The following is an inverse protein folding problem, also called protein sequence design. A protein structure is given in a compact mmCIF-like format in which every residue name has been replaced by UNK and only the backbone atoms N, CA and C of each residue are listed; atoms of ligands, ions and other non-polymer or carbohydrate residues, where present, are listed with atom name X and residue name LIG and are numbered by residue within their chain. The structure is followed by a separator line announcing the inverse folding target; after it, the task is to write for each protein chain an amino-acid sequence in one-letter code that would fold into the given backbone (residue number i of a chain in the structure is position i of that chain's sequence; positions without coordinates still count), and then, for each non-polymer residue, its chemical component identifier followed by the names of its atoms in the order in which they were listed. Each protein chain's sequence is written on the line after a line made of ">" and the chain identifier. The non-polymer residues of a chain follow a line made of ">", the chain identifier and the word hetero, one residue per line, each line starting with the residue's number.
data_IF_914421398859
#
_entry.id   IF_914421398859
#
_cell.length_a   1.000
_cell.length_b   1.000
_cell.length_c   1.000
_cell.angle_alpha   90.00
_cell.angle_beta   90.00
_cell.angle_gamma   90.00
#
_symmetry.space_group_name_H-M   'P 1'
#
loop_
_entity.id
_entity.type
_entity.pdbx_description
1 polymer ?
#
# COMPACT_ATOMS: atom_id res chain seq x y z
N UNK A 1 19.09 4.14 -28.88
CA UNK A 1 19.69 4.41 -28.06
C UNK A 1 21.38 3.69 -27.99
N UNK A 2 22.53 4.74 -28.20
CA UNK A 2 23.50 4.61 -28.26
C UNK A 2 23.79 3.06 -28.14
N UNK A 3 25.05 2.77 -29.12
CA UNK A 3 25.71 1.17 -28.84
C UNK A 3 26.32 1.23 -27.35
N UNK A 4 26.63 2.32 -27.24
CA UNK A 4 27.71 2.32 -25.81
C UNK A 4 27.06 3.56 -24.90
N UNK A 5 26.05 2.97 -24.21
CA UNK A 5 25.40 3.97 -22.93
C UNK A 5 26.37 4.41 -21.94
N UNK A 6 25.80 5.41 -21.34
CA UNK A 6 26.51 5.63 -19.95
C UNK A 6 26.20 4.59 -18.93
N UNK A 7 26.96 4.55 -17.80
CA UNK A 7 26.42 3.43 -16.64
C UNK A 7 24.89 3.41 -16.21
N UNK A 8 24.59 2.65 -16.06
CA UNK A 8 23.16 2.43 -15.61
C UNK A 8 23.00 3.18 -14.47
N UNK A 9 23.94 3.10 -13.62
CA UNK A 9 24.14 4.05 -11.97
C UNK A 9 23.94 5.11 -11.89
N UNK A 10 24.29 6.15 -13.06
CA UNK A 10 23.79 7.55 -13.10
C UNK A 10 22.34 7.82 -13.14
N UNK A 11 21.56 6.85 -13.49
CA UNK A 11 20.01 7.61 -13.76
C UNK A 11 19.30 6.66 -12.44
N UNK A 12 19.94 5.58 -11.72
CA UNK A 12 19.56 5.16 -10.50
C UNK A 12 19.45 6.17 -9.24
N UNK A 13 19.56 7.39 -9.82
CA UNK A 13 19.48 8.76 -7.91
C UNK A 13 17.73 8.56 -7.78
N UNK A 14 17.30 8.17 -6.76
CA UNK A 14 15.59 8.05 -6.08
C UNK A 14 14.73 9.31 -6.28
N UNK A 15 16.25 10.66 -5.85
CA UNK A 15 15.60 12.03 -6.32
C UNK A 15 14.87 11.89 -7.79
N UNK A 16 15.84 11.48 -8.48
CA UNK A 16 15.80 11.82 -9.99
C UNK A 16 14.29 10.73 -10.72
N UNK A 17 13.99 8.91 -10.40
CA UNK A 17 13.56 8.61 -10.47
C UNK A 17 12.00 9.01 -9.58
N UNK A 18 11.87 10.00 -8.57
CA UNK A 18 10.89 10.58 -8.26
C UNK A 18 10.47 11.31 -9.22
N UNK A 19 11.19 12.57 -9.88
CA UNK A 19 10.75 13.33 -11.38
C UNK A 19 9.67 12.52 -11.93
N UNK A 20 10.21 11.32 -12.44
CA UNK A 20 9.63 10.51 -13.34
C UNK A 20 8.16 10.27 -12.96
N UNK A 21 8.36 9.68 -11.58
CA UNK A 21 6.51 9.29 -10.90
C UNK A 21 5.50 10.42 -10.87
N UNK A 22 6.26 11.71 -10.62
CA UNK A 22 5.22 12.85 -10.70
C UNK A 22 4.84 13.21 -12.06
N UNK A 23 5.93 13.17 -13.12
CA UNK A 23 5.70 13.54 -14.02
C UNK A 23 4.37 12.15 -14.87
N UNK A 24 5.08 11.30 -14.63
CA UNK A 24 4.03 10.45 -15.17
C UNK A 24 3.07 9.79 -14.76
N UNK A 25 2.84 9.98 -13.37
CA UNK A 25 1.77 9.43 -12.64
C UNK A 25 1.20 9.77 -11.55
N UNK A 26 1.84 11.37 -11.39
CA UNK A 26 0.69 12.00 -10.58
C UNK A 26 -0.90 12.61 -11.62
N UNK A 27 -1.83 12.61 -11.17
CA UNK A 27 -3.06 13.22 -11.54
C UNK A 27 -3.27 14.10 -12.20
N UNK A 28 -3.89 14.88 -13.54
CA UNK A 28 -2.96 15.89 -14.16
C UNK A 28 -1.95 16.84 -14.69
N UNK A 29 -0.73 15.73 -13.86
CA UNK A 29 0.93 16.05 -14.93
C UNK A 29 0.43 15.86 -16.10
N UNK A 30 1.42 17.25 -17.13
CA UNK A 30 0.86 17.25 -18.71
C UNK A 30 2.42 16.82 -18.86
N UNK A 31 2.63 15.74 -19.88
CA UNK A 31 3.84 15.12 -20.66
C UNK A 31 3.66 15.92 -21.86
N UNK A 32 4.35 16.37 -22.34
CA UNK A 32 4.62 16.57 -24.16
C UNK A 32 4.53 15.52 -24.51
N UNK A 33 3.52 14.88 -25.50
CA UNK A 33 3.23 14.07 -26.23
C UNK A 33 4.14 13.36 -27.13
N UNK A 34 4.86 13.81 -27.79
CA UNK A 34 6.47 13.79 -28.53
C UNK A 34 7.86 13.54 -27.77
N UNK A 35 7.65 13.75 -26.43
CA UNK A 35 8.86 13.04 -25.47
C UNK A 35 8.23 12.08 -24.30
N UNK A 36 6.74 11.84 -24.61
CA UNK A 36 5.93 10.72 -23.61
C UNK A 36 6.97 9.48 -23.94
N UNK A 37 7.55 8.76 -25.12
CA UNK A 37 8.00 7.68 -25.30
C UNK A 37 9.43 7.67 -24.33
N UNK A 38 10.01 8.81 -24.97
CA UNK A 38 12.03 8.94 -24.05
C UNK A 38 11.66 9.04 -22.68
N UNK A 39 10.39 9.24 -21.68
CA UNK A 39 10.75 9.12 -20.36
C UNK A 39 10.10 7.78 -19.69
N UNK A 40 9.75 7.13 -20.96
CA UNK A 40 8.94 5.75 -20.51
C UNK A 40 10.61 4.78 -20.79
N UNK A 41 10.74 5.36 -21.69
CA UNK A 41 12.05 4.31 -22.12
C UNK A 41 13.26 4.90 -21.00
N UNK A 42 13.75 5.87 -20.46
CA UNK A 42 14.65 6.41 -19.41
C UNK A 42 14.30 6.07 -18.01
N UNK A 43 13.22 5.95 -17.66
CA UNK A 43 12.06 4.90 -16.64
C UNK A 43 12.84 3.33 -16.60
N UNK A 44 11.71 3.18 -17.42
CA UNK A 44 11.96 1.42 -17.86
C UNK A 44 13.53 1.19 -17.94
N UNK A 45 14.87 2.02 -18.89
CA UNK A 45 16.31 1.38 -18.80
C UNK A 45 16.53 1.35 -17.17
N UNK A 46 15.99 2.45 -16.43
CA UNK A 46 16.64 2.09 -15.11
C UNK A 46 16.19 1.20 -14.19
N UNK A 47 15.04 0.93 -13.99
CA UNK A 47 14.12 -0.35 -13.74
C UNK A 47 14.94 -1.11 -14.16
N UNK A 48 15.10 -1.97 -15.11
CA UNK A 48 15.13 -3.23 -15.56
C UNK A 48 16.57 -3.72 -16.21
N UNK A 49 17.44 -2.80 -16.28
CA UNK A 49 18.74 -3.17 -17.52
C UNK A 49 19.81 -3.65 -16.33
N UNK A 50 20.62 -4.34 -16.22
CA UNK A 50 21.35 -5.06 -15.65
C UNK A 50 22.94 -4.95 -16.42
N UNK A 51 23.73 -4.65 -15.76
CA UNK A 51 25.02 -4.56 -16.09
C UNK A 51 26.21 -5.22 -15.39
N UNK A 52 27.31 -5.94 -16.08
CA UNK A 52 27.71 -6.72 -15.45
C UNK A 52 29.14 -6.01 -15.30
N UNK A 53 30.00 -5.75 -14.27
CA UNK A 53 31.22 -5.21 -14.16
C UNK A 53 32.54 -5.46 -13.61
N UNK A 54 33.40 -5.80 -14.52
CA UNK A 54 34.56 -5.77 -13.94
C UNK A 54 36.03 -5.35 -13.63
N UNK A 55 36.30 -5.05 -12.86
CA UNK A 55 37.76 -3.98 -13.00
C UNK A 55 37.57 -2.78 -13.65
N UNK A 56 36.34 -2.16 -13.16
CA UNK A 56 35.66 -0.90 -13.50
C UNK A 56 35.78 -0.61 -15.28
N UNK A 57 35.54 -2.07 -16.04
CA UNK A 57 35.26 -1.93 -17.29
C UNK A 57 33.60 -3.26 -17.02
N UNK A 58 32.97 -2.89 -18.25
CA UNK A 58 31.44 -3.23 -18.35
C UNK A 58 31.65 -3.87 -19.37
N UNK A 59 31.35 -5.44 -19.08
CA UNK A 59 31.77 -6.56 -19.88
C UNK A 59 30.42 -7.03 -20.41
N UNK A 60 28.77 -6.35 -20.26
CA UNK A 60 28.27 -7.10 -20.42
C UNK A 60 26.95 -6.27 -20.18
N UNK A 61 25.63 -5.82 -20.89
CA UNK A 61 24.03 -5.02 -20.24
C UNK A 61 23.31 -6.08 -20.87
N UNK A 62 22.15 -6.77 -20.25
CA UNK A 62 21.34 -7.16 -20.48
C UNK A 62 19.99 -6.28 -20.50
N UNK A 63 18.98 -6.20 -21.46
CA UNK A 63 18.48 -5.44 -22.02
C UNK A 63 16.86 -6.23 -22.18
N UNK A 64 16.76 -7.62 -21.69
CA UNK A 64 15.61 -8.94 -21.96
C UNK A 64 14.23 -8.38 -21.42
N UNK A 65 14.12 -7.63 -20.42
CA UNK A 65 13.15 -6.61 -19.41
C UNK A 65 12.76 -5.60 -20.06
N UNK A 66 13.92 -4.70 -20.85
CA UNK A 66 13.35 -3.30 -21.11
C UNK A 66 11.83 -3.55 -22.09
N UNK A 67 11.75 -3.95 -22.98
CA UNK A 67 10.39 -3.61 -23.84
C UNK A 67 9.27 -3.98 -22.81
N UNK A 68 9.26 -4.91 -22.16
CA UNK A 68 8.13 -5.74 -21.77
C UNK A 68 7.67 -4.55 -20.56
N UNK A 69 8.78 -3.72 -19.34
CA UNK A 69 9.11 -2.87 -18.32
C UNK A 69 8.44 -1.61 -19.24
N UNK A 70 8.75 -0.98 -20.47
CA UNK A 70 8.31 -0.06 -20.80
C UNK A 70 6.96 0.44 -21.04
N UNK A 71 6.18 -0.99 -21.94
CA UNK A 71 5.10 -1.67 -22.63
C UNK A 71 4.21 -1.37 -21.15
N UNK A 72 4.93 -2.15 -20.05
CA UNK A 72 3.63 -1.78 -19.33
C UNK A 72 3.53 -0.20 -18.21
N UNK A 73 4.86 0.06 -18.10
CA UNK A 73 4.97 1.52 -17.74
C UNK A 73 3.93 2.37 -18.98
N UNK A 74 3.58 2.17 -19.78
CA UNK A 74 2.96 2.74 -21.02
C UNK A 74 1.78 2.81 -20.54
N UNK A 75 1.44 1.38 -20.57
CA UNK A 75 0.02 0.91 -20.46
C UNK A 75 -0.53 1.66 -19.47
N UNK A 76 -0.26 1.42 -17.83
CA UNK A 76 -0.41 1.95 -16.34
C UNK A 76 -0.43 3.58 -16.78
N UNK A 77 0.11 3.93 -17.22
CA UNK A 77 -0.10 5.74 -17.54
C UNK A 77 -1.07 6.08 -18.39
N UNK A 78 -1.54 5.36 -19.75
CA UNK A 78 -2.12 5.28 -20.25
C UNK A 78 -3.59 5.13 -19.24
N UNK A 79 -4.05 4.49 -18.60
CA UNK A 79 -4.82 3.80 -17.98
C UNK A 79 -5.17 4.96 -16.54
N UNK A 80 -4.01 5.43 -16.64
CA UNK A 80 -4.30 5.56 -14.61
C UNK A 80 -4.32 7.65 -15.23
N UNK A 81 -3.60 7.93 -16.44
CA UNK A 81 -3.39 9.24 -15.98
C UNK A 81 -3.76 9.92 -17.36
N UNK A 82 -4.44 9.08 -18.44
CA UNK A 82 -4.94 10.03 -19.61
C UNK A 82 -6.44 10.81 -19.31
N UNK A 83 -6.71 11.98 -19.91
CA UNK A 83 -7.22 13.02 -19.45
C UNK A 83 -8.99 12.76 -19.28
N UNK A 84 -8.91 11.34 -20.14
CA UNK A 84 -10.52 10.40 -21.19
C UNK A 84 -10.73 9.09 -19.90
N UNK A 85 -9.93 8.95 -18.90
CA UNK A 85 -10.24 6.97 -18.32
C UNK A 85 -10.93 7.58 -17.21
N UNK A 86 -12.12 7.20 -17.49
CA UNK A 86 -13.38 7.39 -16.32
C UNK A 86 -12.94 6.05 -15.46
N UNK A 87 -13.96 6.14 -14.35
CA UNK A 87 -13.71 5.15 -13.34
C UNK A 87 -14.36 3.55 -13.87
N UNK A 88 -15.30 3.78 -14.92
CA UNK A 88 -15.67 2.43 -15.39
C UNK A 88 -14.35 1.76 -16.54
N UNK A 89 -13.69 2.37 -17.39
CA UNK A 89 -12.67 2.26 -17.91
C UNK A 89 -11.71 1.15 -17.40
N UNK A 90 -11.27 1.93 -16.08
CA UNK A 90 -9.92 1.44 -15.08
C UNK A 90 -10.89 0.17 -14.54
N UNK A 91 -11.96 -0.02 -14.50
CA UNK A 91 -12.68 -1.09 -13.86
C UNK A 91 -12.34 -2.12 -14.83
N UNK A 92 -13.16 -2.04 -15.95
CA UNK A 92 -12.89 -2.87 -17.36
C UNK A 92 -11.49 -3.64 -17.48
N UNK A 93 -10.60 -2.67 -17.30
CA UNK A 93 -8.81 -3.09 -17.56
C UNK A 93 -8.16 -3.28 -16.21
N UNK A 94 -8.96 -3.55 -15.03
CA UNK A 94 -8.53 -3.70 -14.11
C UNK A 94 -7.56 -4.97 -13.99
N UNK A 95 -8.01 -5.87 -14.91
CA UNK A 95 -7.00 -7.74 -14.84
C UNK A 95 -5.89 -7.03 -15.50
N UNK A 96 -5.65 -6.05 -16.42
CA UNK A 96 -4.31 -5.38 -16.97
C UNK A 96 -3.69 -4.80 -16.02
N UNK A 97 -4.10 -3.77 -15.57
CA UNK A 97 -3.78 -3.41 -14.27
C UNK A 97 -3.07 -4.19 -12.85
N UNK A 98 -3.26 -5.37 -12.98
CA UNK A 98 -2.98 -6.13 -11.49
C UNK A 98 -1.68 -6.73 -11.91
N UNK A 99 -1.38 -7.57 -13.51
CA UNK A 99 -0.70 -7.87 -14.48
C UNK A 99 0.32 -7.04 -14.81
N UNK A 100 0.25 -5.84 -14.77
CA UNK A 100 1.38 -4.51 -14.81
C UNK A 100 2.16 -3.97 -13.86
N UNK A 101 1.31 -4.19 -12.56
CA UNK A 101 1.79 -3.94 -10.94
C UNK A 101 2.81 -4.86 -10.87
N UNK A 102 2.62 -6.41 -11.26
CA UNK A 102 3.67 -6.99 -10.66
C UNK A 102 5.12 -6.52 -11.16
N UNK A 103 5.51 -5.46 -11.78
CA UNK A 103 7.05 -5.02 -12.59
C UNK A 103 6.69 -3.80 -10.93
N UNK A 104 7.71 -3.79 -10.40
CA UNK A 104 8.05 -2.84 -8.76
C UNK A 104 7.99 -1.55 -9.59
N UNK A 105 8.60 -1.13 -10.86
CA UNK A 105 8.70 0.33 -11.19
C UNK A 105 7.27 0.84 -11.39
N UNK A 106 6.44 -0.08 -11.79
CA UNK A 106 4.90 0.11 -12.24
C UNK A 106 4.08 0.87 -10.73
N UNK A 107 4.56 -0.99 -9.72
CA UNK A 107 3.63 0.10 -8.59
C UNK A 107 4.18 1.11 -7.80
N UNK A 108 5.11 1.60 -7.77
CA UNK A 108 5.53 2.65 -7.45
C UNK A 108 4.78 3.79 -8.55
N UNK A 109 4.49 3.88 -9.14
CA UNK A 109 4.12 4.78 -10.77
C UNK A 109 2.09 4.60 -10.08
N UNK A 110 1.80 3.24 -9.46
CA UNK A 110 0.25 3.20 -9.51
C UNK A 110 0.48 3.57 -7.92
N UNK A 111 1.40 3.73 -6.96
CA UNK A 111 1.26 4.05 -5.62
C UNK A 111 1.13 6.15 -5.44
N UNK A 112 1.81 6.35 -6.46
CA UNK A 112 1.98 7.81 -6.76
C UNK A 112 0.75 7.97 -6.94
N UNK A 113 -0.06 7.46 -8.01
CA UNK A 113 -1.18 7.32 -8.49
C UNK A 113 -2.28 7.34 -7.87
N UNK A 114 -2.37 6.68 -6.54
CA UNK A 114 -3.09 6.41 -6.12
C UNK A 114 -3.38 7.97 -5.09
N UNK A 115 -2.15 8.18 -4.13
CA UNK A 115 -1.61 9.28 -3.56
C UNK A 115 -2.39 10.25 -4.53
N UNK A 116 -2.02 10.80 -5.23
CA UNK A 116 -2.31 11.75 -5.68
C UNK A 116 -3.74 11.58 -6.31
N UNK A 117 -4.54 10.85 -6.22
CA UNK A 117 -6.20 10.34 -6.80
C UNK A 117 -6.98 10.43 -5.23
N UNK A 118 -6.53 9.87 -4.50
CA UNK A 118 -7.48 9.56 -3.12
C UNK A 118 -7.31 10.89 -2.32
N UNK A 119 -5.97 11.53 -2.27
CA UNK A 119 -5.66 12.63 -1.28
C UNK A 119 -6.44 14.13 -2.14
N UNK A 120 -7.13 13.99 -3.12
CA UNK A 120 -8.17 14.77 -3.75
C UNK A 120 -8.87 15.47 -2.73
N UNK A 121 -9.37 17.15 -2.46
CA UNK A 121 -10.46 17.25 -1.96
C UNK A 121 -11.49 16.61 -2.81
N UNK A 122 -13.05 16.09 -1.70
CA UNK A 122 -13.81 15.38 -2.32
C UNK A 122 -14.49 14.22 -2.74
N UNK A 123 -12.60 13.72 -2.70
CA UNK A 123 -12.40 12.49 -3.57
C UNK A 123 -13.53 10.98 -2.55
N UNK A 124 -13.77 11.16 -1.83
CA UNK A 124 -14.46 10.18 -1.09
C UNK A 124 -15.69 10.85 -0.66
N UNK A 125 -16.61 12.28 -1.14
CA UNK A 125 -18.03 12.80 -1.48
C UNK A 125 -18.46 11.57 -2.75
N UNK A 126 -17.38 11.84 -3.69
CA UNK A 126 -18.35 11.43 -5.34
C UNK A 126 -17.91 9.68 -5.41
N UNK A 127 -17.58 9.10 -4.19
CA UNK A 127 -16.80 7.55 -4.77
C UNK A 127 -18.23 7.07 -3.53
N UNK A 128 -19.26 6.95 -3.61
CA UNK A 128 -20.32 6.02 -2.94
C UNK A 128 -19.73 4.74 -2.67
N UNK A 129 -19.10 3.48 -3.36
CA UNK A 129 -18.75 2.52 -3.78
C UNK A 129 -18.06 2.08 -2.29
N UNK A 130 -18.16 0.73 -1.75
CA UNK A 130 -17.68 -0.25 -0.78
C UNK A 130 -16.00 0.37 -0.43
N UNK A 131 -15.70 0.13 -1.97
CA UNK A 131 -14.40 -0.11 -1.83
C UNK A 131 -13.90 0.84 -3.37
N UNK A 132 -13.33 2.01 -3.16
CA UNK A 132 -12.97 2.93 -4.59
C UNK A 132 -11.86 1.78 -5.13
N UNK A 133 -11.95 1.87 -6.82
CA UNK A 133 -10.43 1.23 -7.07
C UNK A 133 -9.43 1.35 -6.52
N UNK A 134 -8.71 2.58 -6.66
CA UNK A 134 -7.81 3.08 -6.00
C UNK A 134 -7.21 2.47 -5.07
N UNK A 135 -7.97 2.31 -3.79
CA UNK A 135 -7.70 1.73 -2.75
C UNK A 135 -7.63 0.26 -3.00
N UNK A 136 -8.64 -0.56 -3.66
CA UNK A 136 -8.24 -1.74 -4.07
C UNK A 136 -6.73 -2.05 -4.47
N UNK A 137 -6.34 -1.06 -5.37
CA UNK A 137 -4.98 -1.63 -6.21
C UNK A 137 -3.89 -1.50 -4.77
N UNK A 138 -3.88 -0.66 -4.02
CA UNK A 138 -3.02 -0.92 -2.59
C UNK A 138 -2.74 -2.62 -2.18
N UNK A 139 -3.67 -3.06 -2.25
CA UNK A 139 -4.02 -4.43 -1.98
C UNK A 139 -3.34 -5.00 -2.72
N UNK A 140 -3.09 -5.17 -4.31
CA UNK A 140 -2.62 -6.16 -4.91
C UNK A 140 -0.62 -4.89 -4.82
N UNK A 141 -0.89 -3.80 -5.08
CA UNK A 141 0.40 -3.45 -4.66
C UNK A 141 1.36 -4.38 -3.23
N UNK A 142 0.78 -3.74 -2.31
CA UNK A 142 1.41 -4.68 -0.77
C UNK A 142 1.19 -6.25 -1.38
N UNK A 143 0.63 -6.88 -2.28
CA UNK A 143 0.59 -8.53 -2.33
C UNK A 143 1.88 -8.86 -3.18
N UNK A 144 2.68 -8.17 -4.00
CA UNK A 144 3.75 -8.45 -4.71
C UNK A 144 4.83 -7.25 -4.34
N UNK A 145 5.17 -6.64 -3.64
CA UNK A 145 6.18 -5.55 -3.26
C UNK A 145 6.37 -5.25 -1.72
N UNK A 146 7.28 -5.87 -0.70
CA UNK A 146 7.03 -6.10 0.43
C UNK A 146 8.08 -4.78 0.54
N UNK A 147 8.76 -4.01 -0.36
CA UNK A 147 9.61 -2.77 -0.20
C UNK A 147 8.41 -2.25 -0.43
N UNK A 148 7.70 -2.09 -0.55
CA UNK A 148 6.13 -0.87 -0.95
C UNK A 148 5.71 -0.89 0.50
N UNK A 149 5.77 -1.42 1.38
CA UNK A 149 4.78 -1.72 2.87
C UNK A 149 5.07 -0.38 3.56
N UNK A 150 6.20 0.13 3.87
CA UNK A 150 6.39 1.40 4.42
C UNK A 150 5.47 2.53 3.90
N UNK A 151 5.64 2.50 2.58
CA UNK A 151 5.06 3.38 1.95
C UNK A 151 3.69 3.54 1.88
N UNK A 152 3.20 2.28 1.42
CA UNK A 152 1.68 1.96 2.00
C UNK A 152 1.23 2.28 2.68
N UNK A 153 1.75 2.16 4.43
CA UNK A 153 1.08 2.14 5.58
C UNK A 153 1.53 3.86 5.74
N UNK A 154 2.62 4.11 5.17
CA UNK A 154 2.30 5.64 5.31
C UNK A 154 1.09 6.54 4.55
N UNK A 155 1.08 6.52 3.61
CA UNK A 155 -0.47 6.45 2.80
C UNK A 155 -1.53 6.40 3.60
N UNK A 156 -1.81 5.26 3.85
CA UNK A 156 -2.46 4.73 4.90
C UNK A 156 -3.27 5.73 6.75
N UNK A 157 -2.15 5.64 6.78
CA UNK A 157 -2.12 6.48 7.90
C UNK A 157 -2.54 8.15 7.52
N UNK A 158 -1.60 8.86 6.60
CA UNK A 158 -2.29 10.19 6.36
C UNK A 158 -3.94 10.28 6.13
N UNK A 159 -4.57 9.26 5.13
CA UNK A 159 -5.94 9.33 4.99
C UNK A 159 -6.39 8.80 5.95
N UNK A 160 -6.13 8.35 6.75
CA UNK A 160 -6.58 7.77 8.12
C UNK A 160 -7.12 9.05 9.16
N UNK A 161 -5.63 9.81 9.38
CA UNK A 161 -5.73 10.95 10.26
C UNK A 161 -6.18 12.53 9.39
N UNK A 162 -6.39 12.24 8.50
CA UNK A 162 -6.98 13.53 7.78
C UNK A 162 -8.71 13.38 8.21
N UNK A 163 -8.90 14.74 8.55
CA UNK A 163 -10.09 15.08 8.38
C UNK A 163 -11.18 15.26 7.17
N UNK A 164 -12.47 15.01 7.03
CA UNK A 164 -13.38 14.84 5.98
C UNK A 164 -14.36 15.91 6.43
N UNK A 165 -14.28 17.01 6.65
CA UNK A 165 -15.52 18.27 6.86
C UNK A 165 -17.03 18.05 6.16
N UNK A 166 -16.70 17.51 5.03
CA UNK A 166 -17.44 17.74 3.97
C UNK A 166 -18.72 16.47 4.16
N UNK A 167 -17.78 15.08 5.01
CA UNK A 167 -18.78 14.24 4.90
C UNK A 167 -19.15 14.15 6.47
N UNK A 168 -20.40 13.64 6.52
CA UNK A 168 -21.15 12.95 7.65
C UNK A 168 -20.73 12.25 8.49
N UNK A 169 -20.76 12.22 9.41
CA UNK A 169 -20.29 11.58 10.78
C UNK A 169 -20.51 9.62 10.05
N UNK A 170 -21.23 9.14 9.80
CA UNK A 170 -21.77 7.81 9.25
C UNK A 170 -20.39 7.11 7.85
N UNK A 171 -20.36 8.56 6.97
CA UNK A 171 -19.98 8.08 5.92
C UNK A 171 -18.22 8.33 6.07
N UNK A 172 -17.64 9.14 7.05
CA UNK A 172 -16.58 8.92 7.83
C UNK A 172 -16.06 7.88 8.34
N UNK A 173 -16.88 7.45 9.25
CA UNK A 173 -16.69 6.05 9.82
C UNK A 173 -16.98 4.93 8.95
N UNK A 174 -17.31 4.87 7.82
CA UNK A 174 -17.15 4.34 6.69
C UNK A 174 -16.08 4.01 6.21
N UNK A 175 -15.85 4.97 5.66
CA UNK A 175 -13.82 5.58 5.02
C UNK A 175 -13.04 5.51 5.89
N UNK A 176 -12.86 5.19 6.96
CA UNK A 176 -11.94 4.89 8.05
C UNK A 176 -11.90 3.26 8.45
N UNK A 177 -13.11 2.80 8.32
CA UNK A 177 -13.63 1.51 8.34
C UNK A 177 -12.27 0.48 6.84
N UNK A 178 -13.10 1.47 5.86
CA UNK A 178 -11.94 0.75 4.28
C UNK A 178 -10.66 0.68 4.61
N UNK A 179 -10.06 1.67 5.12
CA UNK A 179 -8.76 2.17 5.61
C UNK A 179 -8.03 1.36 6.31
N UNK A 180 -8.72 1.10 7.36
CA UNK A 180 -8.64 -0.25 7.99
C UNK A 180 -8.34 -1.68 7.63
N UNK A 181 -9.38 -1.96 6.79
CA UNK A 181 -9.62 -3.44 5.78
C UNK A 181 -8.14 -3.53 4.99
N UNK A 182 -7.68 -1.92 4.81
CA UNK A 182 -6.43 -1.97 3.84
C UNK A 182 -5.27 -2.66 4.66
N UNK A 183 -5.43 -1.78 5.80
CA UNK A 183 -4.12 -2.08 7.20
C UNK A 183 -4.50 -3.79 7.12
N UNK A 184 -5.33 -4.20 7.43
CA UNK A 184 -5.64 -6.04 8.01
C UNK A 184 -4.74 -6.47 6.52
N UNK A 185 -5.29 -6.14 5.68
CA UNK A 185 -4.72 -6.79 3.90
C UNK A 185 -3.26 -6.81 4.26
N UNK A 186 -2.51 -5.53 4.74
CA UNK A 186 -1.36 -5.26 4.18
C UNK A 186 -0.39 -6.01 5.86
N UNK A 187 -1.27 -6.22 7.12
CA UNK A 187 -0.93 -7.25 7.91
C UNK A 187 -0.85 -8.73 7.50
N UNK A 188 -1.40 -8.88 6.82
CA UNK A 188 -1.81 -10.15 6.26
C UNK A 188 -0.27 -10.66 4.83
N UNK A 189 -0.14 -9.58 4.15
CA UNK A 189 1.32 -9.71 3.47
C UNK A 189 2.30 -9.60 4.67
N UNK A 190 2.03 -9.31 5.70
CA UNK A 190 3.55 -9.84 6.86
C UNK A 190 4.58 -8.26 7.02
N UNK A 191 3.63 -6.96 6.85
CA UNK A 191 4.09 -6.02 7.14
C UNK A 191 3.31 -5.86 9.29
N UNK A 192 2.87 -6.76 9.77
CA UNK A 192 2.37 -6.76 11.06
C UNK A 192 2.75 -6.03 11.69
N UNK A 193 4.72 -5.79 12.23
CA UNK A 193 4.43 -4.96 13.51
C UNK A 193 4.33 -3.49 13.63
N UNK A 194 4.71 -2.87 12.09
CA UNK A 194 4.58 -1.51 12.21
C UNK A 194 3.11 -1.02 12.05
N UNK A 195 2.12 -1.81 11.30
CA UNK A 195 0.84 -1.71 11.45
C UNK A 195 0.13 -1.74 12.87
N UNK A 196 0.40 -2.83 13.76
CA UNK A 196 0.33 -2.94 15.30
C UNK A 196 0.19 -2.06 15.96
N UNK A 197 1.52 -1.22 15.81
CA UNK A 197 1.89 -0.40 16.64
C UNK A 197 1.51 0.95 16.37
N UNK A 198 1.33 0.88 15.22
CA UNK A 198 0.67 2.61 14.80
C UNK A 198 -1.19 2.49 15.26
N UNK A 199 -1.97 1.03 15.43
CA UNK A 199 -3.12 0.99 16.44
C UNK A 199 -2.60 1.56 17.03
N UNK A 200 -2.03 0.63 18.37
CA UNK A 200 -1.75 0.83 19.98
C UNK A 200 -1.84 2.34 20.20
N UNK A 201 -0.58 2.67 19.22
CA UNK A 201 -0.55 4.41 19.43
C UNK A 201 -1.36 5.51 19.20
N UNK A 202 -2.74 4.31 18.48
CA UNK A 202 -3.64 5.84 18.18
C UNK A 202 -4.77 5.57 20.03
N UNK A 203 -4.83 4.07 20.27
CA UNK A 203 -5.22 3.96 21.85
C UNK A 203 -4.83 4.36 22.86
N UNK A 204 -3.14 4.50 23.02
CA UNK A 204 -2.68 5.09 23.51
C UNK A 204 -3.08 7.11 23.61
N UNK A 205 -2.99 7.81 22.38
CA UNK A 205 -2.91 8.85 22.31
C UNK A 205 -4.84 9.31 22.62
N UNK A 206 -5.85 8.36 22.37
CA UNK A 206 -6.82 8.63 22.70
C UNK A 206 -7.33 9.82 21.14
N UNK A 207 -6.88 9.82 20.62
CA UNK A 207 -7.07 10.86 18.74
C UNK A 207 -8.34 9.68 18.03
N UNK A 208 -8.19 8.21 18.41
CA UNK A 208 -9.14 7.51 17.23
C UNK A 208 -10.44 7.40 18.03
N UNK A 209 -11.54 6.57 17.23
CA UNK A 209 -13.02 6.50 18.10
C UNK A 209 -12.37 4.92 18.33
N UNK A 210 -12.72 4.06 19.63
CA UNK A 210 -12.33 3.07 20.39
C UNK A 210 -13.44 1.76 19.32
N UNK A 211 -14.02 2.58 18.49
CA UNK A 211 -15.19 1.79 17.70
C UNK A 211 -14.71 1.18 16.33
N UNK A 212 -13.42 1.78 15.72
CA UNK A 212 -12.34 1.89 15.06
C UNK A 212 -11.10 0.85 15.50
N UNK A 213 -11.04 1.10 16.69
CA UNK A 213 -9.94 0.41 16.89
C UNK A 213 -10.06 -1.12 17.19
N UNK A 214 -11.95 -0.96 18.18
CA UNK A 214 -12.22 -2.29 18.28
C UNK A 214 -12.55 -3.27 16.61
N UNK A 215 -13.05 -2.77 15.50
CA UNK A 215 -13.06 -2.86 13.93
C UNK A 215 -12.02 -3.56 13.96
N UNK A 216 -10.86 -2.49 14.05
CA UNK A 216 -9.64 -3.27 13.68
C UNK A 216 -9.07 -4.49 14.07
N UNK A 217 -9.23 -4.83 15.26
CA UNK A 217 -9.25 -5.45 15.91
C UNK A 217 -9.90 -6.96 16.35
N UNK A 218 -11.07 -6.93 15.62
CA UNK A 218 -12.12 -8.10 15.27
C UNK A 218 -11.77 -8.46 14.11
N UNK A 219 -10.99 -7.76 12.96
CA UNK A 219 -10.92 -8.52 11.75
C UNK A 219 -9.75 -9.25 11.35
N UNK A 220 -8.06 -8.87 12.61
CA UNK A 220 -7.56 -9.45 12.89
C UNK A 220 -7.34 -10.54 13.93
N UNK A 221 -8.17 -10.50 14.59
CA UNK A 221 -8.55 -11.35 15.40
C UNK A 221 -9.09 -13.12 14.82
N UNK A 222 -10.12 -12.56 13.34
CA UNK A 222 -10.54 -13.73 12.64
C UNK A 222 -10.08 -14.12 11.86
N UNK A 223 -8.60 -13.90 11.88
CA UNK A 223 -7.69 -13.82 10.31
C UNK A 223 -6.23 -14.24 11.37
N UNK A 224 -5.95 -14.18 12.48
CA UNK A 224 -4.92 -15.16 12.81
C UNK A 224 -5.07 -16.33 13.66
N UNK A 225 -3.83 -17.17 14.10
CA UNK A 225 -3.69 -18.50 14.25
C UNK A 225 -2.52 -18.46 15.21
N UNK A 226 -2.42 -19.18 16.44
CA UNK A 226 -1.08 -19.83 16.53
C UNK A 226 0.04 -20.60 15.73
N UNK A 227 0.90 -20.47 16.13
CA UNK A 227 1.58 -20.09 16.92
C UNK A 227 2.15 -18.48 16.50
N UNK A 228 1.96 -17.43 17.86
CA UNK A 228 2.56 -16.23 17.75
C UNK A 228 4.11 -16.20 17.92
N UNK A 229 4.35 -14.93 17.59
CA UNK A 229 5.53 -14.66 17.92
C UNK A 229 5.89 -13.81 19.09
N UNK A 230 6.77 -13.69 19.70
CA UNK A 230 6.91 -12.45 21.08
C UNK A 230 6.49 -11.34 20.85
N UNK A 231 7.35 -10.44 20.04
CA UNK A 231 6.74 -9.14 19.34
C UNK A 231 5.70 -8.69 18.70
N UNK A 232 5.08 -9.65 18.35
CA UNK A 232 3.79 -9.03 18.00
C UNK A 232 2.56 -9.30 19.14
N UNK A 233 2.54 -10.26 20.28
CA UNK A 233 2.32 -10.44 21.17
C UNK A 233 2.45 -9.48 22.11
N UNK A 234 3.79 -8.56 22.18
CA UNK A 234 4.42 -7.11 22.90
C UNK A 234 2.93 -6.09 22.66
N UNK A 235 3.10 -5.95 21.44
CA UNK A 235 2.41 -4.90 20.84
C UNK A 235 0.77 -5.56 20.62
N UNK A 236 0.38 -6.35 20.61
CA UNK A 236 -1.23 -6.57 20.30
C UNK A 236 -1.96 -6.66 21.39
N UNK A 237 -1.36 -7.32 22.81
CA UNK A 237 -1.48 -7.37 24.09
C UNK A 237 -2.58 -6.78 25.12
N UNK A 238 -1.54 -5.62 24.79
CA UNK A 238 -1.45 -4.23 25.81
C UNK A 238 -3.15 -3.40 24.95
N UNK A 239 -3.12 -3.36 23.82
CA UNK A 239 -4.45 -3.55 22.79
C UNK A 239 -5.39 -3.93 23.45
N UNK A 240 -5.74 -5.29 24.14
CA UNK A 240 -6.56 -6.40 24.07
C UNK A 240 -6.79 -6.34 25.93
N UNK A 241 -5.85 -5.96 26.48
CA UNK A 241 -5.76 -5.61 27.81
C UNK A 241 -6.98 -4.62 28.64
N UNK A 242 -7.07 -3.64 27.29
CA UNK A 242 -7.99 -2.32 26.86
C UNK A 242 -9.27 -3.02 27.50
N UNK A 243 -10.12 -2.51 28.40
CA UNK A 243 -11.33 -3.02 28.66
C UNK A 243 -12.50 -2.40 27.97
N UNK A 244 -12.20 -1.24 27.48
CA UNK A 244 -12.84 -0.63 26.56
C UNK A 244 -13.07 -1.21 25.15
N UNK A 245 -12.23 -1.74 24.87
CA UNK A 245 -11.80 -2.91 23.82
C UNK A 245 -12.51 -4.11 23.44
N UNK A 246 -11.80 -4.81 24.68
CA UNK A 246 -12.27 -6.28 24.67
C UNK A 246 -13.69 -6.49 25.56
N UNK A 247 -13.94 -5.98 26.50
CA UNK A 247 -15.38 -6.35 26.55
C UNK A 247 -16.50 -6.33 25.68
N UNK A 248 -16.74 -5.46 24.24
CA UNK A 248 -17.28 -5.19 23.42
C UNK A 248 -17.35 -6.51 22.45
N UNK A 249 -15.73 -7.11 22.24
CA UNK A 249 -14.97 -7.78 21.06
C UNK A 249 -15.60 -9.36 21.82
N UNK A 250 -15.99 -9.26 23.34
CA UNK A 250 -16.26 -10.65 23.74
C UNK A 250 -17.73 -11.25 22.74
N UNK A 251 -17.73 -12.45 22.45
CA UNK A 251 -18.74 -13.33 22.08
C UNK A 251 -19.34 -14.19 23.16
N UNK A 252 -20.76 -13.94 22.91
CA UNK A 252 -21.40 -15.24 23.73
C UNK A 252 -21.48 -16.53 23.42
N UNK A 253 -20.53 -17.51 23.79
CA UNK A 253 -20.58 -19.01 22.96
C UNK A 253 -19.07 -19.29 23.48
N UNK A 254 -18.49 -20.55 22.83
CA UNK A 254 -17.78 -21.04 23.38
C UNK A 254 -16.17 -21.28 22.45
N UNK A 255 -16.25 -20.22 21.44
CA UNK A 255 -15.15 -19.33 20.81
C UNK A 255 -15.05 -18.06 20.90
N UNK A 256 -14.64 -17.91 22.08
CA UNK A 256 -13.93 -16.60 22.01
C UNK A 256 -12.96 -15.95 21.77
N UNK A 257 -12.67 -15.20 20.68
CA UNK A 257 -11.51 -15.09 20.08
C UNK A 257 -10.59 -14.45 21.05
N UNK A 258 -10.91 -13.40 21.72
CA UNK A 258 -10.54 -12.07 22.49
C UNK A 258 -10.11 -13.42 23.55
N UNK A 259 -10.75 -14.35 24.37
CA UNK A 259 -10.29 -15.13 25.41
C UNK A 259 -9.61 -16.49 25.00
N UNK A 260 -9.21 -16.46 24.08
CA UNK A 260 -8.58 -17.64 23.14
C UNK A 260 -7.21 -16.82 23.02
N UNK A 261 -7.11 -16.08 22.63
CA UNK A 261 -5.60 -15.29 22.29
C UNK A 261 -5.33 -14.50 23.46
N UNK A 262 -5.71 -14.15 24.72
CA UNK A 262 -5.33 -14.00 26.31
C UNK A 262 -4.40 -15.46 26.54
N UNK A 263 -5.31 -16.08 26.32
CA UNK A 263 -5.13 -17.40 27.15
C UNK A 263 -4.20 -18.60 26.66
N UNK A 264 -4.03 -18.30 25.56
CA UNK A 264 -2.71 -18.64 24.29
C UNK A 264 -1.54 -17.51 24.94
N UNK A 265 -1.42 -16.54 25.28
CA UNK A 265 -0.58 -15.41 26.04
C UNK A 265 -0.10 -16.25 27.24
N UNK A 266 -0.67 -16.05 28.43
CA UNK A 266 -0.39 -16.50 29.38
C UNK A 266 0.22 -17.74 29.43
N UNK A 267 -0.42 -19.04 28.73
CA UNK A 267 0.03 -20.44 28.42
C UNK A 267 1.75 -20.17 28.02
N UNK A 268 2.00 -19.50 26.91
CA UNK A 268 3.19 -19.55 26.06
C UNK A 268 4.50 -18.14 26.41
N UNK A 269 3.74 -17.34 27.00
CA UNK A 269 4.49 -16.38 26.93
C UNK A 269 4.76 -15.63 28.24
N UNK A 270 4.04 -15.52 29.34
CA UNK A 270 3.25 -14.88 30.47
C UNK A 270 4.14 -15.98 31.82
N UNK A 271 4.98 -17.24 31.00
CA UNK A 271 5.00 -17.96 31.86
C UNK A 271 6.72 -17.96 32.33
N UNK A 272 7.18 -17.12 31.70
CA UNK A 272 8.69 -16.75 30.92
C UNK A 272 9.03 -15.92 31.91
N UNK A 273 8.80 -15.12 32.53
CA UNK A 273 9.44 -14.09 33.46
C UNK A 273 9.33 -14.15 34.86
#
# INVERSE_FOLDING_TARGET
>A
TSRDPPPVELIRVPAFLDLFMQSLFKPGARINPDHKHKYIHLLAYAASVVEIWKKNKRLSINQDELKATAKAIETVHNLCCAENTGASELLAELGTLYRCIRFPVVAVGVLTWVDGTVSKPKFFEQHTHPTPVPLALLDEVSTYHPLLHPHVLQLLIKLLETEYPELDAMKQLKVKKILLNRMVHLLSCGHVLPVVAYIRRCLEKLDTDLSLIRYFVSEVLDMIIPPYTSDFVRLFLPILENDSIASTLKRAGEHDPVTEFIAHCQSNFMLLD
#
